data_IF_520163658827
#
_entry.id   IF_520163658827
#
_cell.length_a   1.000
_cell.length_b   1.000
_cell.length_c   1.000
_cell.angle_alpha   90.00
_cell.angle_beta   90.00
_cell.angle_gamma   90.00
#
_symmetry.space_group_name_H-M   'P 1'
#
loop_
_entity.id
_entity.type
_entity.pdbx_description
1 polymer ?
#
# COMPACT_ATOMS: atom_id res chain seq x y z
N UNK A 1 -12.63 23.65 -51.02
CA UNK A 1 -11.41 23.32 -50.04
C UNK A 1 -12.21 23.90 -48.84
N UNK A 2 -12.19 22.62 -48.04
CA UNK A 2 -12.45 23.18 -46.56
C UNK A 2 -11.10 23.34 -45.75
N UNK A 3 -10.91 24.74 -45.48
CA UNK A 3 -9.49 24.91 -44.26
C UNK A 3 -10.13 24.29 -43.09
N UNK A 4 -9.60 23.27 -42.46
CA UNK A 4 -10.27 22.71 -41.11
C UNK A 4 -9.02 23.96 -40.05
N UNK A 5 -9.64 24.63 -39.74
CA UNK A 5 -9.40 25.52 -38.30
C UNK A 5 -8.57 24.56 -37.66
N UNK A 6 -6.94 25.15 -37.78
CA UNK A 6 -6.33 24.14 -36.57
C UNK A 6 -6.80 25.10 -35.35
N UNK A 7 -7.28 24.65 -34.03
CA UNK A 7 -7.49 25.19 -33.00
C UNK A 7 -5.75 25.33 -32.55
N UNK A 8 -5.83 27.11 -31.77
CA UNK A 8 -4.20 27.49 -31.28
C UNK A 8 -4.17 26.46 -30.43
N UNK A 9 -2.52 26.20 -30.03
CA UNK A 9 -2.79 25.77 -28.72
C UNK A 9 -2.39 26.51 -27.88
N UNK A 10 -3.27 25.73 -26.82
CA UNK A 10 -3.34 26.49 -25.49
C UNK A 10 -2.47 27.06 -24.44
N UNK A 11 -2.33 28.72 -24.99
CA UNK A 11 -1.29 29.57 -23.95
C UNK A 11 -0.73 28.92 -22.97
N UNK A 12 0.86 28.95 -22.74
CA UNK A 12 1.38 28.88 -22.20
C UNK A 12 0.60 29.25 -20.60
N UNK A 13 0.48 28.10 -19.60
CA UNK A 13 0.22 28.81 -18.07
C UNK A 13 0.85 30.03 -17.36
N UNK A 14 0.81 30.69 -16.88
CA UNK A 14 1.25 32.32 -16.83
C UNK A 14 2.79 32.74 -17.14
N UNK A 15 1.95 32.39 -18.99
CA UNK A 15 2.91 33.01 -19.97
C UNK A 15 4.68 31.76 -20.11
N UNK A 16 4.37 31.67 -19.11
CA UNK A 16 5.68 30.06 -19.40
C UNK A 16 5.66 29.23 -20.54
N UNK A 17 6.18 29.72 -21.25
CA UNK A 17 6.26 28.72 -22.51
C UNK A 17 7.54 27.56 -22.30
N UNK A 18 8.51 28.02 -21.83
CA UNK A 18 9.27 27.39 -21.19
C UNK A 18 10.13 27.65 -19.65
N UNK A 19 10.29 26.90 -18.78
CA UNK A 19 10.76 26.80 -17.94
C UNK A 19 12.66 26.79 -17.90
N UNK A 20 13.09 26.98 -16.79
CA UNK A 20 14.37 26.90 -16.20
C UNK A 20 14.96 25.61 -17.05
N UNK A 21 14.26 24.52 -16.18
CA UNK A 21 14.46 22.77 -17.23
C UNK A 21 13.52 22.74 -18.45
N UNK A 22 13.14 24.03 -19.37
CA UNK A 22 12.48 23.92 -20.53
C UNK A 22 11.42 23.16 -20.88
N UNK A 23 10.58 23.16 -20.19
CA UNK A 23 9.19 22.33 -19.62
C UNK A 23 8.25 24.10 -20.34
N UNK A 24 7.41 23.57 -20.86
CA UNK A 24 5.98 24.21 -20.91
C UNK A 24 4.88 24.36 -19.61
N UNK A 25 4.40 25.03 -18.94
CA UNK A 25 3.44 24.83 -17.78
C UNK A 25 2.25 24.95 -18.99
N UNK A 26 1.45 24.47 -17.87
CA UNK A 26 -0.17 24.19 -18.53
C UNK A 26 -0.95 23.64 -17.81
N UNK A 27 -1.89 24.42 -17.48
CA UNK A 27 -2.88 24.08 -16.76
C UNK A 27 -4.04 22.93 -17.51
N UNK A 28 -4.56 22.38 -16.09
CA UNK A 28 -5.33 20.88 -16.44
C UNK A 28 -6.87 21.95 -16.96
N UNK A 29 -6.95 22.27 -17.99
CA UNK A 29 -8.30 22.76 -18.34
C UNK A 29 -9.65 22.02 -17.77
N UNK A 30 -10.60 22.72 -17.13
CA UNK A 30 -12.00 22.35 -17.12
C UNK A 30 -13.04 23.21 -17.54
N UNK A 31 -13.92 22.94 -18.25
CA UNK A 31 -15.11 23.45 -17.99
C UNK A 31 -15.57 24.61 -17.28
N UNK A 32 -15.58 25.56 -17.55
CA UNK A 32 -15.92 26.48 -16.41
C UNK A 32 -17.37 26.71 -15.62
N UNK A 33 -17.93 26.11 -16.77
CA UNK A 33 -19.49 25.88 -16.29
C UNK A 33 -19.70 25.09 -15.34
N UNK A 34 -19.09 24.14 -15.72
CA UNK A 34 -18.99 23.25 -14.49
C UNK A 34 -18.14 23.28 -13.22
N UNK A 35 -17.10 24.03 -13.38
CA UNK A 35 -16.44 24.38 -12.44
C UNK A 35 -17.29 25.53 -11.25
N UNK A 36 -17.70 26.39 -11.88
CA UNK A 36 -19.13 27.48 -11.17
C UNK A 36 -20.30 26.33 -10.83
N UNK A 37 -20.73 25.64 -11.67
CA UNK A 37 -21.66 24.97 -10.84
C UNK A 37 -21.70 24.36 -9.38
N UNK A 38 -20.42 23.27 -9.72
CA UNK A 38 -19.25 22.11 -8.30
C UNK A 38 -19.30 23.22 -7.12
N UNK A 39 -18.96 24.57 -7.63
CA UNK A 39 -18.10 25.64 -6.67
C UNK A 39 -19.41 25.77 -5.77
N UNK A 40 -20.92 26.37 -6.40
CA UNK A 40 -22.15 27.04 -5.65
C UNK A 40 -22.52 25.48 -4.91
N UNK A 41 -22.49 24.64 -5.82
CA UNK A 41 -23.56 22.82 -5.33
C UNK A 41 -23.06 21.94 -3.85
N UNK A 42 -21.46 22.48 -3.84
CA UNK A 42 -20.51 21.52 -2.72
C UNK A 42 -19.61 22.56 -2.03
N UNK A 43 -20.33 24.36 -2.01
CA UNK A 43 -20.03 25.39 -1.08
C UNK A 43 -19.09 25.71 -0.66
N UNK A 44 -18.49 25.45 -1.80
CA UNK A 44 -16.02 25.34 -2.13
C UNK A 44 -16.10 26.65 -3.24
N UNK A 45 -14.27 26.76 -3.00
CA UNK A 45 -14.33 27.91 -4.26
C UNK A 45 -14.07 27.38 -5.09
N UNK A 46 -14.12 28.68 -6.36
CA UNK A 46 -13.96 27.56 -7.84
C UNK A 46 -12.80 27.06 -7.82
N UNK A 47 -11.57 27.52 -7.64
CA UNK A 47 -9.84 27.11 -7.38
C UNK A 47 -9.96 25.65 -6.82
N UNK A 48 -10.48 25.34 -5.62
CA UNK A 48 -11.11 23.76 -5.05
C UNK A 48 -11.70 22.89 -5.69
N UNK A 49 -12.64 23.53 -6.73
CA UNK A 49 -13.66 22.77 -7.62
C UNK A 49 -12.87 22.74 -8.75
N UNK A 50 -11.93 23.50 -9.31
CA UNK A 50 -10.35 23.04 -10.53
C UNK A 50 -10.09 22.23 -10.27
N UNK A 51 -9.76 22.42 -9.11
CA UNK A 51 -8.35 21.15 -8.27
C UNK A 51 -9.22 20.03 -8.40
N UNK A 52 -10.08 19.80 -7.44
CA UNK A 52 -11.10 18.26 -7.47
C UNK A 52 -11.68 17.82 -8.32
N UNK A 53 -12.10 18.52 -9.40
CA UNK A 53 -12.41 17.96 -11.29
C UNK A 53 -11.04 17.48 -11.93
N UNK A 54 -10.24 18.06 -11.46
CA UNK A 54 -8.60 17.84 -12.65
C UNK A 54 -8.09 16.73 -11.37
N UNK A 55 -8.45 16.42 -10.36
CA UNK A 55 -8.02 15.25 -9.63
C UNK A 55 -9.15 13.65 -9.78
N UNK A 56 -10.48 14.12 -10.78
CA UNK A 56 -11.36 13.37 -10.58
C UNK A 56 -12.24 12.83 -10.09
N UNK A 57 -12.32 13.76 -8.79
CA UNK A 57 -12.94 13.87 -8.08
C UNK A 57 -14.38 14.01 -7.85
N UNK A 58 -15.81 12.91 -7.77
CA UNK A 58 -17.06 13.08 -8.10
C UNK A 58 -17.67 14.15 -7.15
N UNK A 59 -18.62 14.48 -7.85
CA UNK A 59 -19.66 15.37 -7.18
C UNK A 59 -19.64 15.16 -5.80
N UNK A 60 -20.58 14.02 -5.84
CA UNK A 60 -20.97 13.34 -4.61
C UNK A 60 -19.63 12.44 -3.55
N UNK A 61 -18.40 12.63 -4.09
CA UNK A 61 -17.26 12.33 -3.42
C UNK A 61 -16.81 13.55 -2.71
N UNK A 62 -16.97 14.52 -2.81
CA UNK A 62 -16.30 15.71 -2.41
C UNK A 62 -16.20 16.05 -0.91
N UNK A 63 -17.33 15.64 -0.01
CA UNK A 63 -17.14 15.83 1.45
C UNK A 63 -16.46 15.11 1.56
N UNK A 64 -16.59 13.59 1.53
CA UNK A 64 -15.67 12.44 2.01
C UNK A 64 -14.05 12.42 1.36
N UNK A 65 -13.83 13.12 0.49
CA UNK A 65 -12.48 13.48 -0.11
C UNK A 65 -11.47 14.94 0.69
N UNK A 66 -12.35 15.96 0.83
CA UNK A 66 -12.16 16.87 1.89
C UNK A 66 -11.95 16.33 3.39
N UNK A 67 -12.73 15.39 4.17
CA UNK A 67 -13.00 15.44 5.28
C UNK A 67 -12.88 13.78 5.38
N UNK A 68 -11.98 13.00 4.97
CA UNK A 68 -12.20 11.42 4.97
C UNK A 68 -11.77 11.56 6.46
N UNK A 69 -12.52 10.08 6.88
CA UNK A 69 -12.92 9.06 8.07
C UNK A 69 -12.26 8.08 8.36
N UNK A 70 -11.51 7.37 8.84
CA UNK A 70 -11.45 5.77 9.02
C UNK A 70 -12.28 4.88 8.50
N UNK A 71 -14.01 5.12 9.19
CA UNK A 71 -14.92 4.24 8.72
C UNK A 71 -16.00 4.40 7.55
N UNK A 72 -15.71 5.16 7.03
CA UNK A 72 -15.47 5.59 5.66
C UNK A 72 -14.72 5.40 4.48
N UNK A 73 -13.43 5.41 4.91
CA UNK A 73 -12.28 5.37 3.82
C UNK A 73 -11.03 3.87 3.90
N UNK A 74 -11.67 3.42 5.18
CA UNK A 74 -11.13 2.32 5.08
C UNK A 74 -11.85 0.75 4.90
N UNK A 75 -11.84 0.24 3.58
CA UNK A 75 -12.35 -1.17 3.01
C UNK A 75 -12.14 -2.02 4.17
N UNK A 76 -12.91 -2.38 4.32
CA UNK A 76 -13.48 -4.43 4.45
C UNK A 76 -12.39 -5.21 4.51
N UNK A 77 -11.45 -5.18 5.00
CA UNK A 77 -9.65 -6.05 4.85
C UNK A 77 -10.51 -7.33 4.26
N UNK A 78 -11.34 -8.13 4.80
CA UNK A 78 -11.48 -9.53 4.31
C UNK A 78 -12.07 -9.62 2.79
N UNK A 79 -11.96 -8.31 1.90
CA UNK A 79 -12.21 -8.50 0.43
C UNK A 79 -10.46 -8.98 0.02
N UNK A 80 -9.64 -8.96 0.93
CA UNK A 80 -7.83 -9.18 -0.29
C UNK A 80 -7.88 -10.24 0.13
N UNK A 81 -7.66 -11.16 -1.06
CA UNK A 81 -7.07 -12.28 -0.64
C UNK A 81 -5.83 -12.56 0.20
N UNK A 82 -6.42 -14.19 0.35
CA UNK A 82 -5.70 -14.91 2.03
C UNK A 82 -5.74 -13.90 3.06
N UNK A 83 -6.55 -13.04 2.89
CA UNK A 83 -6.91 -12.32 4.47
C UNK A 83 -7.42 -12.97 5.52
N UNK A 84 -8.11 -13.93 5.15
CA UNK A 84 -8.98 -14.60 6.62
C UNK A 84 -8.33 -15.84 6.13
N UNK A 85 -7.25 -16.44 5.62
CA UNK A 85 -6.53 -17.30 6.22
C UNK A 85 -5.12 -16.91 6.80
N UNK A 86 -4.85 -15.59 6.47
CA UNK A 86 -3.60 -14.74 7.43
C UNK A 86 -4.08 -14.72 9.18
N UNK A 87 -5.55 -14.23 9.02
CA UNK A 87 -6.40 -14.03 10.28
C UNK A 87 -6.13 -15.52 10.96
N UNK A 88 -6.86 -16.55 10.50
CA UNK A 88 -7.08 -17.89 11.15
C UNK A 88 -5.47 -18.53 11.64
N UNK A 89 -4.22 -18.05 10.72
CA UNK A 89 -3.31 -18.80 11.11
C UNK A 89 -2.53 -18.15 12.46
N UNK A 90 -2.72 -16.73 12.38
CA UNK A 90 -2.45 -15.57 13.54
C UNK A 90 -3.15 -15.80 14.61
N UNK A 91 -4.25 -16.32 14.95
CA UNK A 91 -5.37 -16.62 15.75
C UNK A 91 -4.85 -18.09 16.36
N UNK A 92 -4.51 -18.86 15.27
CA UNK A 92 -4.21 -20.51 16.40
C UNK A 92 -2.57 -19.98 16.81
N UNK A 93 -1.44 -19.20 16.09
CA UNK A 93 -0.70 -18.94 16.76
C UNK A 93 -1.08 -18.33 18.15
N UNK A 94 -2.04 -17.77 17.97
CA UNK A 94 -2.17 -17.12 19.48
C UNK A 94 -2.55 -17.95 20.72
N UNK A 95 -3.61 -18.61 20.25
CA UNK A 95 -4.34 -19.54 21.02
C UNK A 95 -3.43 -20.70 21.91
N UNK A 96 -2.81 -21.58 20.54
CA UNK A 96 -1.46 -22.24 21.02
C UNK A 96 -0.12 -21.92 21.47
N UNK A 97 -0.27 -20.49 21.87
CA UNK A 97 1.09 -19.64 22.66
C UNK A 97 2.58 -20.24 21.90
N UNK A 98 2.22 -20.15 20.13
CA UNK A 98 3.39 -20.11 20.10
C UNK A 98 3.95 -19.00 19.49
N UNK A 99 5.39 -18.85 19.27
CA UNK A 99 6.12 -17.73 19.26
C UNK A 99 6.07 -16.94 17.84
N UNK A 100 5.85 -15.77 17.89
CA UNK A 100 5.32 -14.86 16.83
C UNK A 100 6.49 -14.18 16.63
N UNK A 101 6.77 -14.05 15.33
CA UNK A 101 7.96 -13.17 14.82
C UNK A 101 7.51 -11.74 13.77
N UNK A 102 7.65 -11.30 13.87
CA UNK A 102 7.10 -10.07 13.19
C UNK A 102 8.66 -9.41 11.94
N UNK A 103 8.58 -9.42 10.50
CA UNK A 103 9.67 -9.19 9.98
C UNK A 103 9.36 -7.86 9.19
N UNK A 104 10.04 -6.91 9.59
CA UNK A 104 9.79 -5.41 9.08
C UNK A 104 10.51 -4.98 7.97
N UNK A 105 10.61 -3.92 6.87
CA UNK A 105 11.03 -3.23 6.36
C UNK A 105 11.75 -2.41 6.86
N UNK A 106 13.01 -1.69 6.26
CA UNK A 106 13.80 -0.59 7.32
C UNK A 106 13.71 0.71 7.16
N UNK A 107 12.32 1.18 6.27
CA UNK A 107 11.61 2.32 6.68
C UNK A 107 10.84 2.27 7.21
N UNK A 108 10.08 3.58 7.14
CA UNK A 108 8.82 4.31 7.75
C UNK A 108 7.92 3.55 7.73
N UNK A 109 7.37 2.55 6.40
CA UNK A 109 6.24 1.83 6.15
C UNK A 109 6.53 0.69 7.16
N UNK A 110 7.54 -0.01 6.59
CA UNK A 110 7.73 -1.52 7.19
C UNK A 110 8.00 -1.21 8.64
N UNK A 111 8.78 -0.24 9.46
CA UNK A 111 9.19 -0.29 10.22
C UNK A 111 7.80 0.48 11.93
N UNK A 112 7.19 1.22 10.81
CA UNK A 112 5.31 1.36 11.79
C UNK A 112 4.73 0.71 11.84
N UNK A 113 4.56 -0.50 10.64
CA UNK A 113 3.96 -2.03 9.95
C UNK A 113 4.37 -2.68 11.62
N UNK A 114 5.55 -2.87 11.81
CA UNK A 114 6.23 -3.84 12.47
C UNK A 114 6.02 -3.27 13.74
N UNK A 115 5.97 -1.74 14.31
CA UNK A 115 5.56 -1.62 15.81
C UNK A 115 4.26 -1.70 15.87
N UNK A 116 3.15 -1.41 14.95
CA UNK A 116 1.51 -1.73 15.31
C UNK A 116 1.32 -2.86 15.48
N UNK A 117 1.61 -3.88 15.10
CA UNK A 117 1.51 -5.53 15.21
C UNK A 117 2.40 -5.92 16.46
N UNK A 118 3.64 -5.31 16.62
CA UNK A 118 4.18 -5.03 18.17
C UNK A 118 2.67 -4.90 19.23
N UNK A 119 2.37 -3.81 19.00
CA UNK A 119 1.61 -3.03 19.67
C UNK A 119 0.09 -3.88 20.23
N UNK A 120 -0.14 -4.39 19.26
CA UNK A 120 -1.01 -5.37 19.08
C UNK A 120 -1.19 -6.52 19.66
N UNK A 121 0.25 -7.30 19.51
CA UNK A 121 0.28 -8.74 20.51
C UNK A 121 0.70 -8.41 21.63
N UNK A 122 1.37 -7.16 21.77
CA UNK A 122 1.74 -7.16 23.55
C UNK A 122 0.37 -6.56 24.10
N UNK A 123 -0.57 -5.87 23.65
CA UNK A 123 -1.82 -5.89 24.43
C UNK A 123 -2.24 -7.40 24.38
N UNK A 124 -1.93 -8.67 23.87
CA UNK A 124 -2.93 -9.66 23.99
C UNK A 124 -1.84 -10.54 24.81
N UNK A 125 -1.07 -10.25 25.43
CA UNK A 125 0.38 -10.71 26.27
C UNK A 125 1.27 -11.12 25.85
N UNK A 126 1.13 -11.44 24.67
CA UNK A 126 2.51 -12.17 23.53
C UNK A 126 3.13 -11.09 22.76
N UNK A 127 3.99 -10.51 23.24
CA UNK A 127 4.46 -9.47 22.53
C UNK A 127 5.53 -10.11 21.14
N UNK A 128 5.85 -9.81 19.94
CA UNK A 128 6.61 -10.47 19.43
C UNK A 128 7.94 -10.13 19.11
N UNK A 129 8.90 -11.39 18.75
CA UNK A 129 9.98 -10.88 18.33
C UNK A 129 9.97 -10.37 17.13
N UNK A 130 10.14 -8.79 17.14
CA UNK A 130 10.56 -7.64 15.81
C UNK A 130 11.69 -7.63 15.19
N UNK A 131 12.02 -8.25 13.96
CA UNK A 131 13.13 -8.18 13.19
C UNK A 131 13.08 -6.83 12.17
N UNK A 132 14.31 -6.12 12.23
CA UNK A 132 14.01 -5.29 10.56
C UNK A 132 15.69 -4.90 10.44
N UNK A 133 16.50 -5.93 9.44
CA UNK A 133 17.30 -6.17 8.59
C UNK A 133 18.28 -4.77 8.39
N UNK A 134 19.49 -4.78 8.63
CA UNK A 134 20.58 -4.13 8.55
C UNK A 134 20.46 -3.65 6.89
N UNK A 135 20.20 -2.76 6.20
CA UNK A 135 20.04 -2.59 5.01
C UNK A 135 21.32 -2.75 4.23
N UNK A 136 22.53 -2.19 4.86
CA UNK A 136 23.97 -2.27 4.32
C UNK A 136 24.66 -3.55 4.19
N UNK A 137 24.06 -4.39 5.39
CA UNK A 137 24.56 -5.55 5.52
C UNK A 137 24.28 -6.99 4.89
N UNK A 138 22.61 -6.83 5.22
CA UNK A 138 21.78 -8.08 4.52
C UNK A 138 20.88 -7.38 3.33
N UNK A 139 20.75 -6.54 3.07
CA UNK A 139 20.35 -5.79 2.29
C UNK A 139 18.32 -5.29 2.35
N UNK A 140 17.52 -6.09 1.45
CA UNK A 140 16.29 -5.33 1.19
C UNK A 140 15.31 -7.02 1.09
N UNK A 141 14.69 -6.73 2.56
CA UNK A 141 13.30 -7.83 2.62
C UNK A 141 14.19 -8.72 3.42
N UNK A 142 13.43 -9.78 3.37
CA UNK A 142 13.36 -11.45 4.29
C UNK A 142 14.74 -11.90 3.40
N UNK A 143 15.43 -12.29 4.55
CA UNK A 143 16.68 -13.32 3.71
C UNK A 143 16.44 -14.06 4.75
N UNK A 144 17.18 -15.88 4.39
CA UNK A 144 16.97 -17.03 4.54
C UNK A 144 17.94 -16.96 5.94
N UNK A 145 19.33 -16.53 5.85
CA UNK A 145 20.02 -16.84 7.25
C UNK A 145 18.71 -16.14 8.29
N UNK A 146 18.46 -14.53 8.26
CA UNK A 146 17.41 -14.13 9.43
C UNK A 146 16.54 -15.39 9.49
N UNK A 147 15.30 -15.49 8.15
CA UNK A 147 14.24 -16.51 8.77
C UNK A 147 14.57 -17.39 9.57
N UNK A 148 16.15 -18.25 9.34
CA UNK A 148 16.54 -19.41 9.92
C UNK A 148 17.18 -19.16 11.51
N UNK A 149 17.12 -17.86 11.52
CA UNK A 149 17.58 -17.53 13.28
C UNK A 149 16.08 -17.10 13.97
N UNK A 150 15.44 -16.64 13.07
CA UNK A 150 13.68 -16.50 13.87
C UNK A 150 13.35 -17.63 14.26
N UNK A 151 13.48 -19.02 13.07
CA UNK A 151 13.05 -20.01 13.65
C UNK A 151 14.22 -21.09 14.92
N UNK A 152 15.46 -20.81 14.75
CA UNK A 152 16.12 -21.23 16.01
C UNK A 152 15.91 -20.45 17.20
N UNK A 153 14.98 -19.14 17.15
CA UNK A 153 14.56 -18.71 18.60
C UNK A 153 13.21 -19.14 19.02
N UNK A 154 12.93 -19.77 17.55
CA UNK A 154 11.35 -20.69 18.83
C UNK A 154 10.24 -20.03 17.81
N UNK A 155 10.32 -19.56 16.96
CA UNK A 155 9.44 -18.94 16.00
C UNK A 155 8.84 -20.02 15.24
N UNK A 156 7.25 -20.29 15.44
CA UNK A 156 6.06 -20.59 14.78
C UNK A 156 5.96 -20.14 13.82
N UNK A 157 5.51 -19.01 14.09
CA UNK A 157 5.13 -18.71 13.00
C UNK A 157 5.69 -16.72 12.62
N UNK A 158 6.34 -16.30 11.39
CA UNK A 158 6.81 -15.23 10.99
C UNK A 158 5.66 -14.36 10.17
N UNK A 159 5.94 -13.11 10.36
CA UNK A 159 4.77 -12.44 10.09
C UNK A 159 5.40 -11.15 9.10
N UNK A 160 5.74 -11.54 7.73
CA UNK A 160 5.98 -10.07 7.04
C UNK A 160 5.15 -8.86 7.25
N UNK A 161 5.96 -7.53 6.91
CA UNK A 161 5.25 -6.40 6.96
C UNK A 161 6.06 -5.32 6.05
N UNK A 162 5.71 -4.89 4.71
CA UNK A 162 6.25 -3.97 3.73
C UNK A 162 7.20 -5.35 2.95
N UNK A 163 7.43 -6.57 3.40
CA UNK A 163 8.12 -7.09 2.36
C UNK A 163 7.29 -8.25 2.18
N UNK A 164 8.36 -9.06 1.35
CA UNK A 164 8.15 -10.58 1.43
C UNK A 164 7.55 -11.09 -0.18
N UNK A 165 7.05 -10.01 -0.63
CA UNK A 165 6.10 -10.34 -1.94
C UNK A 165 6.76 -11.08 -2.95
N UNK A 166 7.75 -10.53 -2.91
CA UNK A 166 9.02 -10.78 -4.31
C UNK A 166 10.24 -11.56 -3.64
N UNK A 167 10.34 -12.22 -2.31
CA UNK A 167 11.38 -13.15 -1.63
C UNK A 167 10.92 -14.62 -2.12
N UNK A 168 11.61 -15.03 -3.36
CA UNK A 168 10.95 -16.15 -3.89
C UNK A 168 11.75 -17.35 -2.99
N UNK A 169 13.51 -17.03 -3.11
CA UNK A 169 14.47 -17.72 -2.50
C UNK A 169 14.38 -17.84 -1.32
N UNK A 170 14.03 -16.89 -0.28
CA UNK A 170 14.42 -16.87 1.26
C UNK A 170 12.68 -17.69 1.55
N UNK A 171 11.48 -17.44 0.97
CA UNK A 171 10.86 -17.93 1.50
C UNK A 171 10.35 -19.42 1.05
N UNK A 172 11.27 -19.80 -0.14
CA UNK A 172 11.11 -21.27 -0.25
C UNK A 172 12.38 -21.73 0.74
N UNK A 173 13.30 -21.22 1.02
CA UNK A 173 14.04 -22.01 2.29
C UNK A 173 13.15 -22.03 3.53
N UNK A 174 12.73 -20.49 3.98
CA UNK A 174 11.50 -20.95 4.94
C UNK A 174 10.73 -21.95 4.95
N UNK A 175 10.12 -22.35 4.24
CA UNK A 175 8.92 -22.93 4.13
C UNK A 175 9.74 -24.50 4.22
N UNK A 176 10.68 -24.87 3.33
CA UNK A 176 11.53 -26.18 3.31
C UNK A 176 11.79 -26.44 4.53
N UNK A 177 11.98 -25.78 5.13
CA UNK A 177 12.50 -25.67 6.65
C UNK A 177 11.29 -26.16 7.42
N UNK A 178 10.23 -25.91 6.79
CA UNK A 178 8.78 -26.04 7.59
C UNK A 178 8.63 -24.84 8.59
N UNK A 179 9.00 -23.79 8.49
CA UNK A 179 8.76 -22.02 9.09
C UNK A 179 7.39 -21.41 7.92
N UNK A 180 6.36 -21.59 8.91
CA UNK A 180 4.90 -20.76 8.73
C UNK A 180 5.56 -19.55 8.49
N UNK A 181 5.36 -18.79 7.26
CA UNK A 181 5.35 -17.12 7.05
C UNK A 181 3.92 -16.61 6.27
N UNK A 182 3.31 -15.39 7.08
CA UNK A 182 2.34 -14.20 6.26
C UNK A 182 2.81 -13.56 5.95
N UNK A 183 2.86 -13.35 4.59
CA UNK A 183 3.16 -11.76 4.07
C UNK A 183 2.00 -10.76 4.07
N UNK A 184 2.10 -9.27 4.12
CA UNK A 184 1.40 -8.58 4.26
C UNK A 184 2.34 -7.17 3.85
N UNK A 185 2.10 -7.46 2.59
CA UNK A 185 2.85 -6.20 1.47
C UNK A 185 1.94 -5.57 0.63
N UNK A 186 2.13 -4.78 -0.39
CA UNK A 186 1.99 -3.73 -1.35
C UNK A 186 2.78 -3.64 -2.39
N UNK A 187 3.49 -4.27 -2.46
CA UNK A 187 4.28 -4.14 -3.85
C UNK A 187 4.13 -4.99 -4.92
N UNK A 188 4.55 -4.31 -6.12
CA UNK A 188 4.05 -5.53 -7.09
C UNK A 188 4.46 -6.81 -7.65
N UNK A 189 4.22 -7.01 -7.88
CA UNK A 189 4.70 -8.95 -7.70
C UNK A 189 3.49 -9.84 -9.37
N UNK A 190 4.93 -10.72 -9.67
CA UNK A 190 4.47 -11.30 -10.88
C UNK A 190 3.91 -12.99 -10.27
N UNK A 191 4.98 -13.39 -9.40
CA UNK A 191 5.30 -14.39 -9.11
C UNK A 191 5.24 -14.65 -7.40
N UNK A 192 4.36 -15.71 -7.12
CA UNK A 192 4.38 -15.82 -5.92
C UNK A 192 5.33 -16.60 -4.55
N UNK A 193 6.18 -16.22 -3.68
CA UNK A 193 6.84 -16.91 -3.18
C UNK A 193 5.56 -18.22 -2.50
N UNK A 194 6.18 -19.32 -1.86
CA UNK A 194 5.70 -20.07 -1.17
C UNK A 194 5.56 -19.55 0.22
N UNK A 195 4.38 -18.84 0.86
CA UNK A 195 3.93 -19.23 2.05
C UNK A 195 2.42 -19.39 3.03
N UNK A 196 2.18 -19.50 3.70
CA UNK A 196 1.08 -19.64 4.56
C UNK A 196 0.43 -18.68 4.09
N UNK A 197 0.07 -17.48 4.04
CA UNK A 197 -0.65 -16.62 3.17
C UNK A 197 -0.57 -15.18 2.47
N UNK A 198 -0.83 -15.14 1.43
CA UNK A 198 -0.28 -13.38 0.63
C UNK A 198 -1.21 -12.46 0.76
N UNK A 199 -1.27 -11.76 1.62
CA UNK A 199 -2.20 -10.26 2.14
C UNK A 199 -1.49 -9.38 0.86
N UNK A 200 -1.54 -9.22 -0.15
CA UNK A 200 -1.32 -7.93 -1.21
C UNK A 200 -2.03 -7.82 -2.20
N UNK A 201 -2.66 -6.48 -2.01
CA UNK A 201 -3.54 -6.31 -3.26
C UNK A 201 -3.19 -6.14 -5.05
N UNK A 202 -1.83 -6.04 -4.96
CA UNK A 202 -1.03 -6.08 -6.21
C UNK A 202 -0.88 -7.80 -6.25
N UNK A 203 -1.23 -8.21 -5.63
CA UNK A 203 -0.96 -9.95 -5.95
C UNK A 203 -1.91 -10.48 -7.34
N UNK A 204 -0.90 -11.51 -7.73
CA UNK A 204 -1.99 -12.01 -9.28
C UNK A 204 -3.09 -12.80 -8.19
N UNK A 205 -4.29 -12.44 -9.08
CA UNK A 205 -5.57 -12.93 -8.84
C UNK A 205 -6.16 -12.60 -7.56
N UNK A 206 -5.40 -11.58 -6.83
CA UNK A 206 -6.82 -10.67 -5.97
C UNK A 206 -7.86 -9.35 -6.79
N UNK A 207 -9.16 -9.51 -6.63
CA UNK A 207 -10.04 -9.11 -7.04
C UNK A 207 -10.70 -8.01 -6.00
N UNK A 208 -9.69 -7.49 -5.54
CA UNK A 208 -10.60 -6.53 -4.14
C UNK A 208 -10.65 -5.13 -4.50
N UNK A 209 -9.66 -4.87 -5.74
CA UNK A 209 -9.30 -3.38 -6.84
C UNK A 209 -8.81 -2.33 -5.74
N UNK A 210 -8.23 -2.98 -4.80
CA UNK A 210 -7.71 -2.21 -3.59
C UNK A 210 -5.88 -1.79 -4.03
N UNK A 211 -5.90 -2.66 -5.46
CA UNK A 211 -4.24 -2.40 -6.12
C UNK A 211 -3.94 -0.77 -6.26
N UNK A 212 -2.57 -0.47 -6.29
CA UNK A 212 -2.07 0.81 -6.91
C UNK A 212 -1.19 1.04 -7.72
#
# INVERSE_FOLDING_TARGET
MSVALRTPAPEAAFGVARSFTGRRWRLRQQDENAVAALARDAGISPGLARLLMARGVAAVDIADYLAPTLRKSLPEPFILKDMDKSVARAKAAIEAGEKIAVWGDYDVDGTTSAALLHEFFAALGQPPRLYIPDRMIEGYGPNAPGLFKLKEEGAGLVITVDCGAGAIEPLTAAHDAGLDVVILDHHAVEVLPPAFAHVNPNQPGDTSGLNH
#
